data_IF_298530936108
#
_entry.id   IF_298530936108
#
_cell.length_a   1.000
_cell.length_b   1.000
_cell.length_c   1.000
_cell.angle_alpha   90.00
_cell.angle_beta   90.00
_cell.angle_gamma   90.00
#
_symmetry.space_group_name_H-M   'P 1'
#
loop_
_entity.id
_entity.type
_entity.pdbx_description
1 polymer ?
#
# COMPACT_ATOMS: atom_id res chain seq x y z
N UNK A 1 8.49 19.82 12.45
CA UNK A 1 7.88 19.57 13.63
C UNK A 1 8.45 18.49 14.35
N UNK A 2 9.69 19.08 15.09
CA UNK A 2 9.61 17.68 16.43
C UNK A 2 9.12 16.78 16.83
N UNK A 3 8.70 15.82 16.89
CA UNK A 3 7.96 14.51 17.40
C UNK A 3 9.52 13.95 18.02
N UNK A 4 9.54 14.48 19.41
CA UNK A 4 10.58 14.12 20.03
C UNK A 4 9.76 12.35 20.42
N UNK A 5 10.31 11.06 20.28
CA UNK A 5 9.90 9.84 21.10
C UNK A 5 10.21 10.04 22.28
N UNK A 6 9.70 10.34 23.63
CA UNK A 6 9.93 9.65 24.53
C UNK A 6 9.98 7.93 24.53
N UNK A 7 11.06 7.43 25.26
CA UNK A 7 11.23 5.56 25.09
C UNK A 7 10.18 5.27 26.42
N UNK A 8 9.03 5.96 27.03
CA UNK A 8 7.98 5.80 27.54
C UNK A 8 6.83 5.36 26.44
N UNK A 9 6.58 6.21 25.35
CA UNK A 9 5.55 5.87 24.78
C UNK A 9 5.18 4.90 24.21
N UNK A 10 4.13 4.62 23.93
CA UNK A 10 3.62 3.30 22.84
C UNK A 10 3.41 3.88 21.48
N UNK A 11 3.09 3.23 20.89
CA UNK A 11 3.19 3.30 19.32
C UNK A 11 2.75 2.17 18.66
N UNK A 12 1.92 2.84 17.55
CA UNK A 12 1.18 1.28 17.01
C UNK A 12 1.06 1.74 15.41
N UNK A 13 1.57 0.54 14.46
CA UNK A 13 1.31 1.37 12.75
C UNK A 13 -0.36 1.04 12.55
N UNK A 14 -1.07 1.59 11.62
CA UNK A 14 -2.21 1.23 11.14
C UNK A 14 -1.29 1.58 9.32
N UNK A 15 -2.06 0.39 8.55
CA UNK A 15 -1.64 -0.05 7.27
C UNK A 15 -3.37 0.32 7.02
N UNK A 16 -3.88 0.96 5.84
CA UNK A 16 -5.10 0.96 5.06
C UNK A 16 -4.66 0.97 3.64
N UNK A 17 -4.99 -0.34 3.18
CA UNK A 17 -4.93 -0.50 1.51
C UNK A 17 -6.13 -0.47 0.82
N UNK A 18 -6.10 0.68 0.41
CA UNK A 18 -6.97 1.35 -0.70
C UNK A 18 -6.90 0.07 -1.73
N UNK A 19 -7.77 1.00 -3.36
CA UNK A 19 -8.06 0.39 -4.33
C UNK A 19 -6.45 0.81 -5.08
N UNK A 20 -6.16 1.84 -5.26
CA UNK A 20 -5.12 1.95 -5.98
C UNK A 20 -3.41 2.63 -5.45
N UNK A 21 -3.75 2.65 -3.62
CA UNK A 21 -2.52 2.88 -2.75
C UNK A 21 -2.75 2.31 -1.49
N UNK A 22 -1.50 2.01 -0.77
CA UNK A 22 -1.79 1.60 0.91
C UNK A 22 -1.17 3.31 1.59
N UNK A 23 -1.36 2.94 2.11
CA UNK A 23 -1.12 3.96 3.43
C UNK A 23 -0.57 3.59 4.44
N UNK A 24 0.40 4.46 5.16
CA UNK A 24 1.00 3.91 6.86
C UNK A 24 0.96 5.03 7.88
N UNK A 25 0.04 4.76 8.54
CA UNK A 25 0.48 6.05 9.49
C UNK A 25 1.07 5.63 11.46
N UNK A 26 1.99 6.04 11.61
CA UNK A 26 2.19 6.07 12.92
C UNK A 26 1.46 6.49 13.96
N UNK A 27 1.02 5.66 14.83
CA UNK A 27 -0.11 6.74 15.47
C UNK A 27 0.61 6.55 17.48
N UNK A 28 0.03 7.11 17.96
CA UNK A 28 0.71 6.99 19.87
C UNK A 28 -0.77 6.71 20.57
N UNK A 29 -0.49 5.41 20.87
CA UNK A 29 -1.39 4.60 22.14
C UNK A 29 -2.04 5.28 23.14
N UNK A 30 -1.56 6.16 23.42
CA UNK A 30 -2.53 6.86 24.82
C UNK A 30 -3.41 7.72 24.15
N UNK A 31 -3.38 8.15 23.51
CA UNK A 31 -4.17 9.10 22.68
C UNK A 31 -4.85 9.35 21.19
N UNK A 32 -3.82 8.50 20.50
CA UNK A 32 -4.78 8.27 19.12
C UNK A 32 -4.04 9.12 18.03
N UNK A 33 -3.41 10.03 18.85
CA UNK A 33 -2.20 11.07 17.96
C UNK A 33 -1.49 10.57 16.84
N UNK A 34 -2.08 10.91 15.69
CA UNK A 34 -1.49 10.29 14.42
C UNK A 34 0.22 11.07 14.10
N UNK A 35 1.10 11.29 14.46
CA UNK A 35 2.29 11.71 14.08
C UNK A 35 3.08 11.72 12.83
N UNK A 36 2.72 11.21 11.97
CA UNK A 36 3.43 10.83 10.63
C UNK A 36 2.75 10.19 9.64
N UNK A 37 2.47 10.30 8.16
CA UNK A 37 2.08 9.09 7.66
C UNK A 37 2.96 8.77 6.53
N UNK A 38 3.01 8.11 5.16
CA UNK A 38 3.33 7.84 4.01
C UNK A 38 2.21 7.12 3.34
N UNK A 39 2.28 7.43 1.61
CA UNK A 39 1.42 6.82 0.64
C UNK A 39 2.73 5.83 -0.33
N UNK A 40 2.29 4.72 -0.31
CA UNK A 40 2.36 4.12 -1.57
C UNK A 40 1.47 3.61 -2.01
N UNK A 41 1.30 4.32 -3.75
CA UNK A 41 0.50 4.01 -5.01
C UNK A 41 1.02 3.10 -5.84
N UNK A 42 0.38 2.11 -5.73
CA UNK A 42 0.40 0.67 -6.42
C UNK A 42 0.90 1.15 -7.97
N UNK A 43 2.19 0.52 -8.16
CA UNK A 43 2.65 0.15 -9.92
C UNK A 43 1.87 -0.10 -10.35
N UNK A 44 0.96 -1.38 -10.36
CA UNK A 44 0.29 -1.90 -11.44
C UNK A 44 -1.42 -1.15 -11.45
N UNK A 45 -1.37 -0.82 -10.38
CA UNK A 45 -2.69 -0.21 -10.01
C UNK A 45 -3.88 -1.34 -9.96
N UNK A 46 -5.06 -0.74 -10.56
CA UNK A 46 -6.25 -2.22 -11.11
C UNK A 46 -6.13 -2.82 -12.40
N UNK A 47 -5.28 -3.77 -12.39
CA UNK A 47 -5.47 -4.46 -13.83
C UNK A 47 -7.25 -4.67 -14.34
N UNK A 48 -7.19 -4.12 -15.50
CA UNK A 48 -8.70 -4.50 -15.84
C UNK A 48 -8.40 -4.90 -17.53
N UNK A 49 -7.07 -4.64 -18.28
CA UNK A 49 -7.21 -4.88 -20.07
C UNK A 49 -6.50 -5.65 -20.14
N UNK A 50 -5.18 -5.67 -19.64
CA UNK A 50 -4.51 -6.90 -19.60
C UNK A 50 -3.37 -7.39 -18.93
N UNK A 51 -2.98 -8.56 -18.78
CA UNK A 51 -1.99 -8.86 -17.39
C UNK A 51 -0.57 -8.31 -17.40
N UNK A 52 0.10 -7.62 -16.75
CA UNK A 52 1.34 -6.88 -16.43
C UNK A 52 2.44 -7.87 -17.63
N UNK A 53 3.14 -7.73 -18.21
CA UNK A 53 3.98 -8.27 -19.25
C UNK A 53 4.42 -9.09 -18.48
N UNK A 54 5.42 -8.87 -17.26
CA UNK A 54 6.19 -9.80 -16.33
C UNK A 54 5.10 -11.29 -16.05
N UNK A 55 3.97 -11.16 -16.37
CA UNK A 55 3.07 -12.12 -15.30
C UNK A 55 2.25 -12.77 -17.08
N UNK A 56 2.25 -12.45 -18.03
CA UNK A 56 1.29 -12.72 -19.36
C UNK A 56 2.01 -13.79 -20.02
N UNK A 57 3.01 -14.37 -19.69
CA UNK A 57 3.55 -15.21 -20.63
C UNK A 57 4.05 -14.81 -21.68
N UNK A 58 4.82 -15.50 -22.95
CA UNK A 58 4.99 -14.97 -24.34
C UNK A 58 3.92 -14.41 -24.62
N UNK A 59 3.46 -13.13 -24.76
CA UNK A 59 2.45 -12.35 -25.48
C UNK A 59 1.67 -11.49 -24.31
N UNK A 60 0.77 -10.62 -24.77
CA UNK A 60 -0.38 -9.86 -23.86
C UNK A 60 -1.23 -10.79 -23.75
N UNK A 61 -1.78 -11.71 -22.47
CA UNK A 61 -2.78 -12.10 -22.04
C UNK A 61 -4.20 -10.64 -21.45
N UNK A 62 -5.02 -10.81 -22.78
CA UNK A 62 -5.95 -9.61 -22.12
C UNK A 62 -6.82 -10.38 -21.25
N UNK A 63 -7.50 -9.49 -20.65
CA UNK A 63 -9.02 -9.81 -19.98
C UNK A 63 -10.04 -9.47 -20.58
N UNK A 64 -11.35 -10.11 -20.91
CA UNK A 64 -12.47 -9.81 -20.94
C UNK A 64 -12.51 -8.84 -20.40
N UNK A 65 -14.14 -7.88 -20.35
CA UNK A 65 -15.07 -7.27 -19.78
C UNK A 65 -15.40 -7.73 -18.40
N UNK A 66 -15.51 -6.50 -17.42
CA UNK A 66 -15.53 -6.65 -16.53
C UNK A 66 -14.53 -7.63 -14.79
N UNK A 67 -13.51 -7.93 -15.59
CA UNK A 67 -12.00 -8.16 -14.85
C UNK A 67 -11.92 -6.98 -13.86
N UNK A 68 -11.52 -6.69 -12.58
CA UNK A 68 -10.64 -6.08 -11.87
C UNK A 68 -9.62 -6.89 -10.51
N UNK A 69 -8.37 -7.01 -11.35
CA UNK A 69 -7.57 -7.90 -10.46
C UNK A 69 -6.58 -6.78 -10.17
N UNK A 70 -5.63 -7.34 -8.98
CA UNK A 70 -4.67 -6.70 -8.30
C UNK A 70 -3.12 -7.07 -8.16
N UNK A 71 -1.97 -6.63 -7.70
CA UNK A 71 -1.13 -7.26 -7.53
C UNK A 71 -0.31 -7.84 -6.47
N UNK A 72 -0.50 -8.56 -5.78
CA UNK A 72 -0.11 -9.06 -4.35
C UNK A 72 1.50 -8.53 -3.85
N UNK A 73 2.36 -8.67 -4.63
CA UNK A 73 3.73 -7.75 -4.40
C UNK A 73 3.69 -6.02 -4.21
N UNK A 74 2.73 -5.49 -4.40
CA UNK A 74 2.55 -3.78 -4.04
C UNK A 74 1.69 -3.80 -2.73
N UNK A 75 1.33 -4.42 -2.21
CA UNK A 75 0.33 -4.68 -0.85
C UNK A 75 2.05 -4.76 0.24
N UNK A 76 3.09 -6.07 -0.46
CA UNK A 76 3.99 -5.76 -0.14
C UNK A 76 5.03 -4.91 0.25
N UNK A 77 5.19 -4.19 -1.01
CA UNK A 77 5.86 -2.90 -1.54
C UNK A 77 5.04 -1.72 -0.52
N UNK A 78 4.20 -1.38 0.14
CA UNK A 78 3.44 -0.51 0.91
C UNK A 78 4.27 -0.90 2.50
N UNK A 79 4.29 -2.06 2.57
CA UNK A 79 5.34 -2.27 4.29
C UNK A 79 6.52 -2.11 4.03
N UNK A 80 7.38 -1.90 2.85
CA UNK A 80 8.71 -1.37 2.54
C UNK A 80 8.48 0.05 2.59
N UNK A 81 8.26 0.82 1.43
CA UNK A 81 8.18 1.66 1.15
C UNK A 81 7.60 3.02 1.74
N UNK A 82 6.28 2.61 2.49
CA UNK A 82 5.11 3.59 2.94
C UNK A 82 5.76 3.72 4.50
#
# INVERSE_FOLDING_TARGET
MDVTADGTENFVIGVDYGTLSGRAVVVRVRDGKELGSAVFDYPHAVVTGALPADLAGDGAARLPGEWALQMPNDYRDVLRHA
#
